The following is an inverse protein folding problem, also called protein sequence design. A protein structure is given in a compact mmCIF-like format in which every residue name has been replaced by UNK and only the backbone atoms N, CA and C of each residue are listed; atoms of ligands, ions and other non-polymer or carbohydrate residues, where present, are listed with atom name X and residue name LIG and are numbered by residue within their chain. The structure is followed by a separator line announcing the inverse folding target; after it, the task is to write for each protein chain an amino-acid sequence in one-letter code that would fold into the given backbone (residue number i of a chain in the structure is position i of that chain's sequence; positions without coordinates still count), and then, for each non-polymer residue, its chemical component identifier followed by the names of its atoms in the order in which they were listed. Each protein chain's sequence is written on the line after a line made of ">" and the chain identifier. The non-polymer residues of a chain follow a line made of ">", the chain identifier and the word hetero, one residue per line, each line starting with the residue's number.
data_IF_120876174158
#
_entry.id   IF_120876174158
#
_cell.length_a   1.000
_cell.length_b   1.000
_cell.length_c   1.000
_cell.angle_alpha   90.00
_cell.angle_beta   90.00
_cell.angle_gamma   90.00
#
_symmetry.space_group_name_H-M   'P 1'
#
loop_
_entity.id
_entity.type
_entity.pdbx_description
1 polymer ?
#
# COMPACT_ATOMS: atom_id res chain seq x y z
N UNK A 1 -67.05 61.12 5.57
CA UNK A 1 -67.24 59.93 4.84
C UNK A 1 -66.00 58.80 5.21
N UNK A 2 -66.18 58.08 6.03
CA UNK A 2 -66.78 56.85 5.59
C UNK A 2 -66.60 55.76 4.97
N UNK A 3 -66.23 54.37 5.78
CA UNK A 3 -64.96 53.26 5.42
C UNK A 3 -64.07 53.24 4.51
N UNK A 4 -63.34 52.49 3.72
CA UNK A 4 -63.10 50.54 4.65
C UNK A 4 -61.12 50.45 4.27
N UNK A 5 -61.17 48.90 4.45
CA UNK A 5 -61.47 48.44 5.31
C UNK A 5 -60.51 46.70 4.91
N UNK A 6 -59.92 46.28 6.41
CA UNK A 6 -59.32 45.20 6.19
C UNK A 6 -57.70 44.83 5.82
N UNK A 7 -56.97 44.45 6.65
CA UNK A 7 -55.73 43.69 6.11
C UNK A 7 -55.60 42.45 6.42
N UNK A 8 -55.47 41.27 5.46
CA UNK A 8 -55.77 40.27 5.16
C UNK A 8 -54.92 39.43 6.06
N UNK A 9 -55.08 38.69 6.71
CA UNK A 9 -54.00 37.64 8.19
C UNK A 9 -54.17 36.78 7.13
N UNK A 10 -53.54 35.54 6.78
CA UNK A 10 -53.16 33.87 7.53
C UNK A 10 -53.03 33.45 5.59
N UNK A 11 -51.72 32.57 5.54
CA UNK A 11 -51.77 31.32 5.56
C UNK A 11 -50.88 30.41 5.93
N UNK A 12 -51.04 30.01 7.35
CA UNK A 12 -50.42 29.09 8.15
C UNK A 12 -50.20 27.68 7.28
N UNK A 13 -49.30 26.90 7.39
CA UNK A 13 -49.53 25.47 6.60
C UNK A 13 -50.49 24.79 8.00
N UNK A 14 -51.05 24.02 7.22
CA UNK A 14 -52.04 23.19 8.22
C UNK A 14 -51.12 22.16 9.02
N UNK A 15 -51.51 21.76 10.21
CA UNK A 15 -50.91 20.68 11.00
C UNK A 15 -50.89 19.30 10.44
N UNK A 16 -49.66 18.79 11.18
CA UNK A 16 -49.52 17.12 9.63
C UNK A 16 -50.47 15.82 10.89
N UNK A 17 -51.51 16.09 11.14
CA UNK A 17 -52.09 15.06 12.00
C UNK A 17 -53.38 14.24 10.83
N UNK A 18 -53.33 14.72 9.94
CA UNK A 18 -54.08 13.97 8.61
C UNK A 18 -53.57 13.36 7.48
N UNK A 19 -52.48 12.93 7.71
CA UNK A 19 -51.60 12.15 6.77
C UNK A 19 -52.19 10.57 7.34
N UNK A 20 -53.06 9.75 5.63
CA UNK A 20 -53.58 8.72 6.07
C UNK A 20 -52.16 7.41 6.61
N UNK A 21 -52.26 6.75 7.45
CA UNK A 21 -51.38 5.07 7.94
C UNK A 21 -50.31 4.95 6.94
N UNK A 22 -50.85 4.96 5.51
CA UNK A 22 -50.12 4.35 4.20
C UNK A 22 -49.56 5.11 4.07
N UNK A 23 -49.85 6.63 4.24
CA UNK A 23 -48.43 7.59 3.72
C UNK A 23 -47.53 8.16 4.59
N UNK A 24 -47.73 8.04 5.79
CA UNK A 24 -46.62 7.71 6.93
C UNK A 24 -45.74 6.55 6.38
N UNK A 25 -46.35 5.61 6.15
CA UNK A 25 -45.33 4.42 5.75
C UNK A 25 -44.44 4.49 4.51
N UNK A 26 -45.50 5.42 3.29
CA UNK A 26 -44.46 5.18 1.81
C UNK A 26 -43.59 6.82 2.48
N UNK A 27 -43.67 7.39 2.96
CA UNK A 27 -42.71 8.75 3.81
C UNK A 27 -41.40 7.88 4.26
N UNK A 28 -41.42 7.00 5.12
CA UNK A 28 -40.88 6.11 6.33
C UNK A 28 -40.01 5.35 4.95
N UNK A 29 -40.46 4.71 3.90
CA UNK A 29 -39.69 3.76 3.03
C UNK A 29 -38.94 4.48 2.30
N UNK A 30 -39.22 6.11 1.73
CA UNK A 30 -38.55 6.63 0.73
C UNK A 30 -37.04 7.02 1.57
N UNK A 31 -37.46 7.76 2.74
CA UNK A 31 -36.07 8.07 3.62
C UNK A 31 -35.21 7.11 3.57
N UNK A 32 -35.90 5.64 3.71
CA UNK A 32 -34.60 4.71 3.64
C UNK A 32 -34.01 4.10 2.65
N UNK A 33 -34.13 4.90 1.60
CA UNK A 33 -33.65 4.43 0.44
C UNK A 33 -32.34 5.47 -0.17
N UNK A 34 -32.04 6.72 0.92
CA UNK A 34 -30.90 7.80 0.81
C UNK A 34 -30.23 7.31 2.10
N UNK A 35 -29.83 6.19 2.75
CA UNK A 35 -28.76 5.94 3.70
C UNK A 35 -27.14 6.23 2.54
N UNK A 36 -26.68 6.98 2.65
CA UNK A 36 -25.34 7.64 2.20
C UNK A 36 -24.50 5.80 2.70
N UNK A 37 -24.05 5.14 1.26
CA UNK A 37 -23.08 4.24 1.48
C UNK A 37 -21.69 4.37 2.21
N UNK A 38 -21.53 3.72 3.35
CA UNK A 38 -20.42 3.73 3.92
C UNK A 38 -19.08 4.21 2.77
N UNK A 39 -18.29 4.93 2.51
CA UNK A 39 -17.39 5.17 1.60
C UNK A 39 -16.29 4.27 1.99
N UNK A 40 -15.80 3.71 0.71
CA UNK A 40 -15.82 2.14 1.24
C UNK A 40 -14.43 2.20 2.01
N UNK A 41 -14.14 1.46 2.96
CA UNK A 41 -12.97 1.20 3.72
C UNK A 41 -11.57 1.31 2.55
N UNK A 42 -11.31 2.32 2.59
CA UNK A 42 -9.94 2.03 1.86
C UNK A 42 -8.95 1.47 2.22
N UNK A 43 -8.91 0.03 1.97
CA UNK A 43 -8.09 -0.46 2.36
C UNK A 43 -6.12 -0.11 2.45
N UNK A 44 -5.80 0.63 3.63
CA UNK A 44 -4.48 0.98 3.23
C UNK A 44 -3.46 0.13 2.77
N UNK A 45 -2.59 0.37 1.97
CA UNK A 45 -1.85 -0.68 1.40
C UNK A 45 -0.66 0.09 1.71
N UNK A 46 0.56 -1.44 2.27
CA UNK A 46 1.35 -0.40 2.63
C UNK A 46 2.76 -0.88 1.16
N UNK A 47 3.49 0.08 0.65
CA UNK A 47 4.01 0.18 -0.42
C UNK A 47 5.62 -0.06 -0.33
N UNK A 48 5.88 -0.61 -1.38
CA UNK A 48 7.26 -0.72 -1.23
C UNK A 48 8.05 -0.17 -2.49
N UNK A 49 9.11 0.44 -2.05
CA UNK A 49 9.29 1.74 -3.07
C UNK A 49 9.14 3.43 -2.54
N UNK A 50 8.69 3.59 -1.53
CA UNK A 50 7.90 4.57 -0.74
C UNK A 50 8.86 4.17 0.97
N UNK A 51 8.68 6.23 0.80
CA UNK A 51 8.83 6.03 2.44
C UNK A 51 7.80 7.12 3.29
N UNK A 52 7.01 7.15 4.21
CA UNK A 52 6.37 7.67 4.75
C UNK A 52 7.54 8.12 5.99
N UNK A 53 7.33 10.10 5.67
CA UNK A 53 8.72 10.03 6.45
C UNK A 53 8.45 10.64 8.16
N UNK A 54 8.74 11.92 8.11
CA UNK A 54 9.04 12.67 9.63
C UNK A 54 9.01 11.74 10.86
N UNK A 55 9.02 12.15 11.60
CA UNK A 55 9.42 11.44 12.95
C UNK A 55 9.10 10.50 13.53
N UNK A 56 9.84 9.06 13.70
CA UNK A 56 9.50 8.20 14.49
C UNK A 56 9.65 8.00 15.65
N UNK A 57 8.98 7.73 16.69
CA UNK A 57 8.50 7.37 18.11
C UNK A 57 9.76 6.25 18.78
N UNK A 58 9.80 5.48 17.64
CA UNK A 58 10.97 4.54 18.03
C UNK A 58 11.14 3.69 16.92
N UNK A 59 12.91 3.43 16.76
CA UNK A 59 13.86 2.53 15.70
C UNK A 59 14.23 1.57 16.36
N UNK A 60 14.16 0.60 15.21
CA UNK A 60 14.71 -0.57 15.92
C UNK A 60 15.34 -1.79 14.86
N UNK A 61 16.19 -2.37 14.96
CA UNK A 61 16.84 -2.95 14.04
C UNK A 61 15.44 -4.46 14.01
N UNK A 62 15.63 -5.20 12.66
CA UNK A 62 14.79 -6.46 12.07
C UNK A 62 15.55 -7.37 11.66
N UNK A 63 16.11 -8.74 12.39
CA UNK A 63 16.67 -9.66 12.10
C UNK A 63 16.50 -10.35 10.98
N UNK A 64 15.05 -10.51 10.64
CA UNK A 64 14.49 -11.24 9.26
C UNK A 64 14.50 -10.81 8.08
N UNK A 65 14.97 -8.87 8.20
CA UNK A 65 15.09 -8.40 6.97
C UNK A 65 13.76 -8.42 6.44
N UNK A 66 12.66 -8.45 6.92
CA UNK A 66 10.88 -8.61 6.64
C UNK A 66 10.26 -7.63 6.92
N UNK A 67 10.03 -6.73 5.22
CA UNK A 67 9.11 -5.41 6.59
C UNK A 67 7.49 -6.03 6.81
N UNK A 68 6.98 -7.27 7.24
CA UNK A 68 6.10 -7.83 7.59
C UNK A 68 6.00 -7.99 8.95
N UNK A 69 7.62 -7.95 9.74
CA UNK A 69 7.98 -7.84 10.94
C UNK A 69 7.49 -6.69 11.15
N UNK A 70 7.61 -5.38 10.73
CA UNK A 70 8.10 -3.84 10.92
C UNK A 70 6.19 -3.67 10.88
N UNK A 71 5.68 -4.31 10.47
CA UNK A 71 4.02 -4.15 10.03
C UNK A 71 3.67 -4.59 11.16
N UNK A 72 3.90 -6.21 11.73
CA UNK A 72 3.01 -6.77 12.45
C UNK A 72 3.09 -6.27 13.87
N UNK A 73 4.62 -5.01 13.90
CA UNK A 73 4.60 -4.57 15.39
C UNK A 73 3.81 -3.19 15.73
N UNK A 74 3.78 -2.40 14.56
CA UNK A 74 3.18 -1.66 14.32
C UNK A 74 1.10 -1.98 14.67
N UNK A 75 0.90 -2.90 14.27
CA UNK A 75 -0.48 -3.30 14.18
C UNK A 75 -0.52 -3.80 16.06
N UNK A 76 0.41 -4.17 16.53
CA UNK A 76 0.34 -4.69 18.41
C UNK A 76 0.36 -3.28 19.11
N UNK A 77 1.32 -2.28 18.71
CA UNK A 77 1.64 -0.71 19.21
C UNK A 77 0.23 -0.04 19.28
N UNK A 78 -0.17 0.41 20.35
CA UNK A 78 -1.25 1.04 20.01
C UNK A 78 -1.10 2.84 20.09
N UNK A 79 0.10 3.25 20.41
CA UNK A 79 0.94 4.24 19.62
C UNK A 79 1.23 4.49 17.84
N UNK A 80 1.32 3.54 17.60
CA UNK A 80 1.84 2.99 15.88
C UNK A 80 0.18 3.67 15.11
N UNK A 81 0.63 4.67 14.09
CA UNK A 81 -0.47 4.85 13.05
C UNK A 81 0.16 4.71 12.01
N UNK A 82 1.39 4.92 11.51
CA UNK A 82 2.50 4.50 10.23
C UNK A 82 3.90 3.68 10.74
N UNK A 83 4.31 3.04 9.88
CA UNK A 83 5.85 2.10 10.14
C UNK A 83 6.66 2.96 8.85
N UNK A 84 7.15 2.29 8.53
CA UNK A 84 8.73 2.82 7.37
C UNK A 84 9.79 1.39 7.90
N UNK A 85 10.40 1.26 6.80
CA UNK A 85 11.04 0.33 6.79
C UNK A 85 12.33 -0.08 5.78
N UNK A 86 13.35 0.15 6.18
CA UNK A 86 14.67 0.39 5.12
C UNK A 86 15.10 -1.13 5.17
N UNK A 87 15.66 -1.40 3.77
CA UNK A 87 16.02 -2.97 3.46
C UNK A 87 17.53 -3.23 3.94
N UNK A 88 18.09 -3.53 3.80
CA UNK A 88 19.73 -4.21 4.65
C UNK A 88 19.98 -3.30 3.32
N UNK A 89 21.78 -2.96 3.61
CA UNK A 89 22.60 -2.94 2.45
C UNK A 89 24.26 -3.06 2.81
N UNK A 90 24.71 -2.72 2.17
CA UNK A 90 26.36 -3.33 2.67
C UNK A 90 26.76 -2.84 3.55
N UNK A 91 26.54 -1.79 4.43
CA UNK A 91 26.89 -0.95 5.67
C UNK A 91 25.91 -0.88 6.44
N UNK A 92 24.78 -1.14 6.75
CA UNK A 92 23.53 -1.90 7.74
C UNK A 92 22.61 -2.68 7.77
N UNK A 93 22.24 -3.31 8.57
CA UNK A 93 21.30 -4.81 8.93
C UNK A 93 19.64 -3.43 8.79
N UNK A 94 18.92 -4.40 8.25
CA UNK A 94 17.50 -3.68 8.43
C UNK A 94 16.64 -3.17 9.06
N UNK A 95 16.04 -1.62 9.16
CA UNK A 95 15.87 -1.07 10.44
C UNK A 95 14.20 -0.67 10.33
N UNK A 96 13.12 -1.25 11.21
CA UNK A 96 12.14 -0.55 11.30
C UNK A 96 11.97 0.64 11.98
N UNK A 97 11.09 1.20 11.64
CA UNK A 97 10.92 2.86 12.26
C UNK A 97 9.31 3.43 12.14
N UNK A 98 8.45 3.41 13.75
CA UNK A 98 7.28 3.69 14.22
C UNK A 98 7.30 4.68 13.94
N UNK A 99 5.65 4.96 13.72
CA UNK A 99 5.48 7.13 14.04
C UNK A 99 4.43 7.23 14.40
N UNK A 100 3.70 7.91 15.14
CA UNK A 100 2.56 8.65 15.84
C UNK A 100 1.78 8.84 14.98
N UNK A 101 2.23 9.82 13.64
CA UNK A 101 1.45 10.69 12.86
C UNK A 101 1.39 9.78 11.42
N UNK A 102 0.74 9.65 10.30
CA UNK A 102 0.43 9.49 9.02
C UNK A 102 1.21 10.56 8.12
N UNK A 103 2.28 10.81 7.89
CA UNK A 103 3.02 11.36 7.38
C UNK A 103 2.46 11.05 4.82
N UNK A 104 2.90 12.17 4.23
CA UNK A 104 2.22 11.28 3.01
C UNK A 104 3.65 10.86 2.64
N UNK A 105 3.05 9.36 1.56
CA UNK A 105 3.99 8.57 0.89
C UNK A 105 4.83 9.50 0.40
N UNK A 106 6.43 9.32 0.09
CA UNK A 106 7.06 9.17 -0.72
C UNK A 106 7.90 8.22 -1.66
N UNK A 107 8.02 8.61 -2.64
CA UNK A 107 8.78 7.09 -3.83
C UNK A 107 10.03 7.43 -3.08
N UNK A 108 10.68 6.17 -2.46
CA UNK A 108 11.84 6.43 -2.43
C UNK A 108 12.28 4.47 -2.21
N UNK A 109 13.41 3.76 -2.84
CA UNK A 109 13.62 2.74 -3.69
C UNK A 109 14.18 1.98 -2.38
N UNK A 110 14.49 2.71 -1.57
CA UNK A 110 15.22 2.01 -0.31
C UNK A 110 14.38 1.53 0.75
N UNK A 111 12.90 1.33 0.85
CA UNK A 111 12.27 1.30 1.71
C UNK A 111 10.53 0.64 1.31
N UNK A 112 9.69 0.26 2.28
CA UNK A 112 8.87 -0.31 2.15
C UNK A 112 7.83 0.72 3.56
N UNK A 113 6.37 1.29 3.31
CA UNK A 113 6.20 1.98 4.11
C UNK A 113 4.77 1.33 4.34
N UNK A 114 3.55 1.84 5.64
CA UNK A 114 2.85 1.47 5.61
C UNK A 114 2.24 2.57 6.91
N UNK A 115 0.38 2.62 6.60
CA UNK A 115 -0.18 2.76 7.76
C UNK A 115 -0.66 1.57 8.77
N UNK A 116 -1.18 2.09 10.20
CA UNK A 116 -1.58 0.36 10.74
C UNK A 116 -2.88 0.49 10.34
N UNK A 117 -3.21 -1.44 10.19
CA UNK A 117 -3.99 -2.08 9.80
C UNK A 117 -3.75 -2.01 7.86
N UNK A 118 -2.60 -1.27 7.41
CA UNK A 118 -1.97 -1.66 5.79
C UNK A 118 -1.14 -3.25 5.93
N UNK A 119 -1.80 -4.08 5.44
CA UNK A 119 -1.18 -5.23 5.15
C UNK A 119 0.15 -4.74 4.34
N UNK A 120 0.84 -5.36 4.07
CA UNK A 120 2.38 -5.41 3.22
C UNK A 120 1.69 -5.92 2.02
N UNK A 121 1.13 -5.09 1.58
CA UNK A 121 1.03 -5.54 -0.23
C UNK A 121 1.94 -5.18 -1.18
N UNK A 122 2.53 -6.24 -2.16
CA UNK A 122 3.87 -6.11 -2.58
C UNK A 122 3.18 -5.48 -3.96
N UNK A 123 3.23 -4.17 -4.16
CA UNK A 123 2.58 -3.26 -5.17
C UNK A 123 3.29 -3.92 -6.24
N UNK A 124 2.94 -4.31 -7.58
CA UNK A 124 3.14 -4.46 -9.09
C UNK A 124 2.83 -3.74 -9.85
N UNK A 125 3.59 -2.83 -9.52
CA UNK A 125 3.67 -1.19 -10.30
C UNK A 125 4.31 -1.28 -11.80
N UNK A 126 4.15 -2.03 -12.45
CA UNK A 126 4.55 -2.65 -13.76
C UNK A 126 6.03 -3.74 -13.86
N UNK A 127 5.68 -4.65 -13.26
CA UNK A 127 6.58 -5.61 -13.47
C UNK A 127 7.30 -6.45 -12.52
N UNK A 128 7.74 -6.18 -11.55
CA UNK A 128 8.13 -6.24 -10.52
C UNK A 128 7.64 -7.33 -8.93
N UNK A 129 7.93 -8.14 -8.92
CA UNK A 129 7.57 -9.11 -7.79
C UNK A 129 7.98 -8.70 -6.78
N UNK A 130 7.92 -8.17 -5.88
CA UNK A 130 8.38 -7.71 -4.80
C UNK A 130 8.10 -8.86 -3.81
N UNK A 131 9.06 -9.37 -3.11
CA UNK A 131 9.36 -10.17 -1.79
C UNK A 131 9.20 -11.73 -2.84
N UNK A 132 9.50 -11.93 -3.54
CA UNK A 132 9.69 -12.85 -4.38
C UNK A 132 10.99 -13.56 -4.76
N UNK A 133 11.18 -14.50 -4.74
CA UNK A 133 11.95 -15.23 -5.94
C UNK A 133 11.78 -16.19 -6.26
N UNK A 134 12.38 -16.77 -7.72
CA UNK A 134 11.86 -17.17 -8.69
C UNK A 134 13.25 -18.43 -8.68
N UNK A 135 13.71 -19.05 -8.02
CA UNK A 135 14.87 -19.91 -7.35
C UNK A 135 15.02 -20.64 -9.08
N UNK A 136 16.27 -20.71 -9.60
CA UNK A 136 16.97 -21.99 -10.57
C UNK A 136 16.37 -21.74 -11.61
N UNK A 137 17.20 -22.73 -12.80
CA UNK A 137 17.11 -22.03 -14.18
C UNK A 137 18.07 -20.97 -14.72
N UNK A 138 18.37 -20.49 -13.75
CA UNK A 138 19.63 -19.29 -13.74
C UNK A 138 20.63 -19.84 -14.83
N UNK A 139 20.56 -18.57 -16.25
CA UNK A 139 22.03 -18.94 -17.20
C UNK A 139 23.04 -18.21 -16.96
N UNK A 140 22.35 -16.89 -16.19
CA UNK A 140 23.41 -15.94 -16.08
C UNK A 140 23.43 -15.32 -15.01
N UNK A 141 24.70 -14.60 -14.13
CA UNK A 141 24.45 -13.68 -12.87
C UNK A 141 25.12 -12.61 -13.38
N UNK A 142 24.50 -11.55 -12.83
CA UNK A 142 25.43 -9.96 -12.56
C UNK A 142 25.44 -9.45 -11.59
N UNK A 143 26.72 -9.50 -11.21
CA UNK A 143 26.85 -8.71 -10.02
C UNK A 143 26.66 -6.78 -10.65
N UNK A 144 25.98 -5.89 -10.01
CA UNK A 144 25.59 -4.32 -9.92
C UNK A 144 26.02 -3.57 -9.37
N UNK A 145 25.83 -2.39 -9.90
CA UNK A 145 26.24 -0.98 -8.89
C UNK A 145 25.12 -1.17 -7.49
N UNK A 146 25.91 -0.46 -6.86
CA UNK A 146 25.41 -0.64 -5.14
C UNK A 146 23.94 0.34 -4.93
N UNK A 147 23.66 1.07 -6.10
CA UNK A 147 22.34 1.72 -5.99
C UNK A 147 21.64 1.44 -7.23
N UNK A 148 22.07 0.47 -7.57
CA UNK A 148 21.45 -0.54 -8.82
C UNK A 148 19.58 -0.78 -8.42
N UNK A 149 18.67 -0.71 -9.06
CA UNK A 149 17.22 -0.96 -8.88
C UNK A 149 16.81 -2.49 -9.64
N UNK A 150 16.24 -2.86 -9.27
CA UNK A 150 15.32 -4.22 -9.94
C UNK A 150 14.98 -3.46 -11.71
N UNK A 151 14.95 -2.69 -11.86
CA UNK A 151 14.34 -2.34 -13.28
C UNK A 151 15.42 -2.57 -14.08
N UNK A 152 16.98 -2.88 -13.72
CA UNK A 152 18.39 -3.17 -14.50
C UNK A 152 18.18 -4.67 -14.94
N UNK A 153 17.33 -5.45 -13.62
CA UNK A 153 17.57 -6.98 -14.24
C UNK A 153 15.83 -6.83 -15.18
N UNK A 154 15.23 -6.20 -15.05
CA UNK A 154 14.02 -6.28 -16.29
C UNK A 154 14.70 -5.58 -17.55
N UNK A 155 15.55 -4.84 -17.70
CA UNK A 155 15.73 -4.12 -18.48
C UNK A 155 16.80 -5.34 -19.34
N UNK A 156 17.84 -6.10 -18.80
CA UNK A 156 18.54 -6.88 -19.20
C UNK A 156 17.95 -8.06 -19.45
N UNK A 157 16.98 -8.67 -18.84
CA UNK A 157 15.81 -9.77 -19.43
C UNK A 157 15.37 -9.14 -20.41
N UNK A 158 14.91 -8.41 -21.03
CA UNK A 158 14.26 -8.18 -21.84
C UNK A 158 14.91 -7.80 -23.11
N UNK A 159 16.02 -7.49 -23.17
CA UNK A 159 16.88 -7.20 -24.00
C UNK A 159 17.62 -8.72 -24.54
N UNK A 160 16.84 -9.51 -24.12
CA UNK A 160 17.77 -11.19 -24.34
C UNK A 160 16.63 -12.69 -24.44
N UNK A 161 16.58 -12.58 -25.76
CA UNK A 161 15.83 -13.91 -26.17
C UNK A 161 15.22 -14.68 -25.96
N UNK A 162 16.83 -15.32 -25.16
CA UNK A 162 16.53 -16.19 -24.09
C UNK A 162 15.93 -16.39 -22.88
N UNK A 163 15.69 -14.98 -22.01
CA UNK A 163 15.49 -14.70 -20.86
C UNK A 163 14.04 -14.83 -20.85
N UNK A 164 13.08 -15.28 -19.61
CA UNK A 164 12.18 -15.48 -19.40
C UNK A 164 11.56 -15.00 -18.24
N UNK A 165 12.80 -15.01 -17.12
CA UNK A 165 12.22 -14.52 -15.84
C UNK A 165 14.14 -14.10 -15.91
N UNK A 166 13.65 -13.21 -14.50
CA UNK A 166 14.68 -12.66 -13.51
C UNK A 166 14.61 -12.59 -12.33
N UNK A 167 15.94 -12.42 -11.38
CA UNK A 167 15.44 -12.29 -9.69
C UNK A 167 16.12 -11.01 -9.40
N UNK A 168 16.15 -9.51 -9.51
CA UNK A 168 17.13 -8.87 -8.33
C UNK A 168 17.12 -9.37 -7.04
N UNK A 169 18.43 -9.66 -6.57
CA UNK A 169 19.23 -9.52 -5.36
C UNK A 169 19.36 -8.22 -4.59
N UNK A 170 18.84 -7.40 -3.88
CA UNK A 170 18.93 -6.48 -2.73
C UNK A 170 20.35 -6.97 -2.09
N UNK A 171 20.98 -5.77 -1.98
CA UNK A 171 22.75 -5.52 -0.94
C UNK A 171 21.71 -6.20 -0.05
N UNK A 172 22.99 -6.28 0.94
CA UNK A 172 23.22 -6.37 2.78
C UNK A 172 22.14 -7.24 2.49
N UNK A 173 21.36 -8.31 1.90
CA UNK A 173 21.05 -9.64 2.37
C UNK A 173 21.87 -11.20 1.97
N UNK A 174 23.03 -11.45 1.33
CA UNK A 174 23.68 -12.10 0.82
C UNK A 174 25.36 -11.41 0.48
N UNK A 175 25.34 -10.13 0.25
CA UNK A 175 26.47 -9.97 -0.30
C UNK A 175 26.47 -8.28 -0.08
N UNK A 176 27.75 -7.37 -0.43
CA UNK A 176 27.56 -5.93 -0.15
C UNK A 176 26.88 -5.26 -1.45
N UNK A 177 27.08 -6.29 -2.49
CA UNK A 177 26.15 -5.81 -3.92
C UNK A 177 24.89 -6.25 -4.36
N UNK A 178 24.48 -5.45 -5.32
CA UNK A 178 23.01 -6.28 -5.64
C UNK A 178 23.18 -7.21 -6.54
N UNK A 179 22.67 -8.25 -6.99
CA UNK A 179 22.95 -8.94 -8.22
C UNK A 179 21.46 -9.30 -8.95
N UNK A 180 22.10 -9.96 -10.03
CA UNK A 180 21.34 -10.01 -11.35
C UNK A 180 20.70 -11.61 -10.87
N UNK A 181 19.50 -12.13 -11.38
CA UNK A 181 20.03 -13.96 -12.00
C UNK A 181 19.17 -13.81 -12.93
N UNK A 182 19.53 -14.15 -14.52
CA UNK A 182 18.99 -14.43 -15.24
C UNK A 182 18.19 -15.55 -15.78
N UNK A 183 17.23 -15.62 -15.83
CA UNK A 183 16.82 -17.62 -16.17
C UNK A 183 16.22 -17.43 -18.04
N UNK A 184 16.21 -18.69 -18.17
CA UNK A 184 16.09 -19.93 -19.53
C UNK A 184 14.38 -20.00 -19.40
N UNK A 185 13.83 -20.19 -18.03
CA UNK A 185 12.60 -20.57 -17.66
C UNK A 185 11.77 -19.49 -16.83
N UNK A 186 10.86 -20.12 -15.95
CA UNK A 186 9.94 -19.55 -15.38
C UNK A 186 9.58 -20.25 -14.37
N UNK A 187 10.61 -20.15 -13.15
CA UNK A 187 10.70 -20.76 -11.82
C UNK A 187 8.83 -20.65 -10.87
N UNK A 188 8.85 -21.71 -9.95
CA UNK A 188 7.59 -20.97 -9.31
C UNK A 188 7.96 -20.13 -8.07
N UNK A 189 7.10 -19.04 -7.95
CA UNK A 189 7.60 -18.13 -7.00
C UNK A 189 7.72 -18.68 -5.41
N UNK A 190 8.68 -17.83 -4.65
CA UNK A 190 8.75 -18.56 -3.58
C UNK A 190 8.97 -16.95 -2.74
N UNK A 191 8.31 -16.39 -1.33
CA UNK A 191 8.54 -15.81 -0.67
C UNK A 191 9.76 -15.15 0.02
N UNK A 192 10.40 -14.60 -0.30
CA UNK A 192 11.81 -14.01 -0.11
C UNK A 192 11.83 -13.07 0.32
N UNK A 193 11.98 -11.70 1.36
CA UNK A 193 12.05 -10.29 1.51
C UNK A 193 13.29 -9.85 0.56
N UNK A 194 14.07 -10.57 0.04
CA UNK A 194 15.84 -10.12 0.04
C UNK A 194 15.10 -9.30 -1.60
N UNK A 195 14.15 -10.24 -2.51
CA UNK A 195 14.19 -10.49 -3.91
C UNK A 195 13.36 -9.55 -4.74
N UNK A 196 13.21 -9.25 -5.72
CA UNK A 196 12.39 -8.70 -6.66
C UNK A 196 12.34 -9.28 -7.75
N UNK A 197 11.45 -10.07 -8.25
CA UNK A 197 11.60 -11.66 -9.32
C UNK A 197 10.39 -10.64 -10.64
N UNK A 198 10.73 -11.09 -11.85
CA UNK A 198 9.81 -10.66 -12.85
C UNK A 198 9.58 -11.61 -13.93
N UNK A 199 8.81 -11.90 -15.06
CA UNK A 199 8.82 -12.67 -15.87
C UNK A 199 8.91 -11.73 -17.19
N UNK A 200 9.39 -12.30 -18.46
CA UNK A 200 9.42 -11.83 -19.74
C UNK A 200 8.51 -13.06 -20.37
N UNK A 201 7.49 -12.06 -21.48
CA UNK A 201 6.77 -13.38 -22.33
C UNK A 201 7.12 -13.07 -23.47
#
# INVERSE_FOLDING_TARGET
>A
MTRGTVSDESRLPAPLSLLPRHALLVIVLLVTVMAPLPAGWSTAHAQVGFDRGGAAYTTFPVRSADPAACAARCERDARCRAWSFAYPTAEGGAVCRLKAQVEAAKADPCCASGVKGAGVTETNDGGGEVGIDRAGGDYQTLDLAAEATWQVCKAACEGESRCRAWTFLRAGYVGPTPRCYLKTRIPPPRKRPCCVSGVVK
#
